data_IF_585664134779
#
_entry.id   IF_585664134779
#
_cell.length_a   1.000
_cell.length_b   1.000
_cell.length_c   1.000
_cell.angle_alpha   90.00
_cell.angle_beta   90.00
_cell.angle_gamma   90.00
#
_symmetry.space_group_name_H-M   'P 1'
#
loop_
_entity.id
_entity.type
_entity.pdbx_description
1 polymer ?
#
# COMPACT_ATOMS: atom_id res chain seq x y z
N UNK A 1 -2.03 -16.38 -17.23
CA UNK A 1 -1.71 -15.03 -18.09
C UNK A 1 -0.30 -14.59 -18.20
N UNK A 2 0.05 -14.37 -17.21
CA UNK A 2 1.45 -14.60 -17.14
C UNK A 2 2.33 -15.06 -18.16
N UNK A 3 2.29 -16.06 -18.11
CA UNK A 3 2.96 -17.42 -18.98
C UNK A 3 2.77 -17.55 -20.19
N UNK A 4 1.75 -17.04 -20.63
CA UNK A 4 1.31 -16.88 -22.10
C UNK A 4 1.81 -15.88 -22.71
N UNK A 5 2.14 -14.89 -21.87
CA UNK A 5 2.65 -12.80 -22.53
C UNK A 5 4.38 -13.48 -22.32
N UNK A 6 4.88 -14.54 -21.61
CA UNK A 6 6.48 -15.07 -21.78
C UNK A 6 6.51 -15.46 -22.89
N UNK A 7 5.54 -16.35 -23.68
CA UNK A 7 5.25 -17.31 -24.59
C UNK A 7 5.03 -16.57 -25.92
N UNK A 8 5.15 -15.07 -25.36
CA UNK A 8 4.57 -13.77 -26.58
C UNK A 8 3.22 -14.75 -27.37
N UNK A 9 2.59 -14.63 -26.57
CA UNK A 9 0.79 -14.91 -26.95
C UNK A 9 0.53 -13.68 -25.85
N UNK A 10 -0.47 -13.12 -26.60
CA UNK A 10 -1.12 -11.52 -25.87
C UNK A 10 -2.80 -11.76 -25.51
N UNK A 11 -3.30 -13.13 -25.91
CA UNK A 11 -4.73 -13.13 -25.38
C UNK A 11 -5.23 -13.02 -24.08
N UNK A 12 -5.57 -11.22 -23.66
CA UNK A 12 -5.92 -11.09 -21.95
C UNK A 12 -6.97 -11.99 -21.82
N UNK A 13 -6.32 -12.52 -20.29
CA UNK A 13 -8.05 -13.01 -19.60
C UNK A 13 -9.14 -12.08 -19.60
N UNK A 14 -9.94 -12.32 -19.59
CA UNK A 14 -11.29 -11.70 -18.92
C UNK A 14 -11.23 -10.98 -17.81
N UNK A 15 -10.55 -11.69 -16.36
CA UNK A 15 -10.50 -10.97 -15.23
C UNK A 15 -9.07 -9.64 -15.41
N UNK A 16 -7.97 -9.98 -16.36
CA UNK A 16 -7.56 -8.79 -16.30
C UNK A 16 -7.90 -7.79 -17.03
N UNK A 17 -8.46 -8.25 -18.50
CA UNK A 17 -9.61 -6.88 -18.83
C UNK A 17 -10.36 -6.11 -18.32
N UNK A 18 -10.76 -7.02 -16.84
CA UNK A 18 -11.74 -5.92 -15.97
C UNK A 18 -10.99 -5.52 -15.18
N UNK A 19 -10.11 -5.80 -14.75
CA UNK A 19 -9.04 -5.52 -14.01
C UNK A 19 -7.90 -4.64 -13.76
N UNK A 20 -7.45 -3.55 -14.62
CA UNK A 20 -6.30 -3.19 -15.50
C UNK A 20 -4.73 -2.60 -14.96
N UNK A 21 -5.56 -2.60 -13.08
CA UNK A 21 -4.59 -2.30 -12.47
C UNK A 21 -3.65 -3.48 -12.26
N UNK A 22 -3.78 -4.98 -12.66
CA UNK A 22 -3.45 -6.22 -12.54
C UNK A 22 -1.86 -6.39 -14.00
N UNK A 23 -2.50 -5.19 -15.22
CA UNK A 23 -1.54 -5.30 -16.18
C UNK A 23 -0.46 -5.02 -15.83
N UNK A 24 -0.04 -3.83 -15.22
CA UNK A 24 1.22 -4.07 -15.01
C UNK A 24 2.49 -5.39 -14.08
N UNK A 25 1.42 -5.47 -12.90
CA UNK A 25 2.04 -6.65 -12.24
C UNK A 25 2.03 -8.21 -13.40
N UNK A 26 1.19 -8.48 -14.02
CA UNK A 26 1.00 -9.54 -14.91
C UNK A 26 2.50 -9.20 -16.06
N UNK A 27 2.85 -8.03 -16.29
CA UNK A 27 3.79 -8.09 -17.26
C UNK A 27 5.32 -8.47 -16.67
N UNK A 28 5.39 -8.10 -15.33
CA UNK A 28 6.79 -8.10 -14.45
C UNK A 28 6.33 -9.40 -14.32
N UNK A 29 5.54 -10.54 -14.18
CA UNK A 29 5.83 -11.94 -13.91
C UNK A 29 6.28 -12.36 -15.10
N UNK A 30 5.72 -12.08 -16.09
CA UNK A 30 6.14 -12.74 -16.92
C UNK A 30 7.51 -12.32 -17.80
N UNK A 31 8.30 -10.84 -16.94
CA UNK A 31 9.75 -11.19 -17.45
C UNK A 31 10.38 -12.18 -16.35
N UNK A 32 9.64 -11.61 -15.09
CA UNK A 32 10.44 -12.91 -14.49
C UNK A 32 10.74 -14.38 -14.84
N UNK A 33 9.48 -15.00 -15.69
CA UNK A 33 9.55 -16.21 -16.23
C UNK A 33 11.03 -15.94 -17.24
N UNK A 34 10.60 -14.98 -18.40
CA UNK A 34 12.00 -15.22 -19.65
C UNK A 34 13.06 -15.13 -18.68
N UNK A 35 13.53 -13.86 -17.64
CA UNK A 35 14.76 -14.31 -16.74
C UNK A 35 14.69 -15.68 -16.13
N UNK A 36 13.74 -16.33 -15.67
CA UNK A 36 13.96 -17.56 -14.30
C UNK A 36 14.52 -18.75 -16.20
N UNK A 37 13.77 -18.69 -17.18
CA UNK A 37 14.09 -19.32 -17.97
C UNK A 37 15.53 -18.97 -18.54
N UNK A 38 16.15 -17.78 -18.95
CA UNK A 38 17.57 -17.70 -19.51
C UNK A 38 18.54 -18.01 -18.14
N UNK A 39 17.97 -17.96 -17.01
CA UNK A 39 19.17 -18.94 -16.21
C UNK A 39 19.30 -19.87 -15.80
N UNK A 40 17.75 -20.55 -16.70
CA UNK A 40 17.68 -21.86 -15.80
C UNK A 40 17.40 -22.48 -14.56
N UNK A 41 16.83 -21.05 -13.83
CA UNK A 41 16.38 -21.58 -12.28
C UNK A 41 14.41 -21.64 -12.39
N UNK A 42 14.04 -21.17 -12.76
CA UNK A 42 12.54 -21.09 -13.28
C UNK A 42 11.64 -20.03 -12.54
N UNK A 43 10.68 -19.59 -12.72
CA UNK A 43 9.99 -18.65 -12.49
C UNK A 43 10.50 -17.95 -10.31
N UNK A 44 9.86 -19.37 -9.25
CA UNK A 44 10.19 -18.93 -8.13
C UNK A 44 11.32 -18.56 -7.56
N UNK A 45 12.21 -18.74 -7.70
CA UNK A 45 13.78 -18.00 -7.57
C UNK A 45 13.76 -16.01 -7.82
N UNK A 46 13.67 -16.20 -8.86
CA UNK A 46 13.46 -14.80 -9.35
C UNK A 46 12.70 -13.76 -8.43
N UNK A 47 11.27 -14.71 -8.34
CA UNK A 47 10.33 -13.93 -7.65
C UNK A 47 10.40 -13.85 -6.57
N UNK A 48 11.21 -14.84 -5.61
CA UNK A 48 11.49 -14.43 -4.05
C UNK A 48 12.98 -13.57 -4.06
N UNK A 49 13.71 -13.27 -4.68
CA UNK A 49 14.62 -12.23 -5.12
C UNK A 49 14.44 -11.19 -4.99
N UNK A 50 12.92 -10.91 -5.61
CA UNK A 50 12.33 -9.51 -6.38
C UNK A 50 11.82 -9.17 -4.66
N UNK A 51 10.96 -10.19 -4.29
CA UNK A 51 10.02 -9.66 -2.91
C UNK A 51 11.15 -9.24 -1.86
N UNK A 52 12.44 -9.98 -1.66
CA UNK A 52 13.15 -10.04 -0.39
C UNK A 52 13.67 -8.75 -0.62
N UNK A 53 14.02 -8.25 -1.97
CA UNK A 53 14.80 -7.18 -2.43
C UNK A 53 13.93 -6.09 -1.65
N UNK A 54 12.87 -6.17 -2.26
CA UNK A 54 11.54 -4.67 -1.72
C UNK A 54 11.73 -4.99 -0.42
N UNK A 55 11.63 -6.12 0.70
CA UNK A 55 11.45 -5.87 1.84
C UNK A 55 13.05 -5.53 2.38
N UNK A 56 13.72 -6.14 2.32
CA UNK A 56 14.70 -5.48 2.88
C UNK A 56 15.15 -4.16 2.60
N UNK A 57 15.07 -3.90 1.30
CA UNK A 57 15.02 -2.46 0.92
C UNK A 57 14.46 -1.46 1.47
N UNK A 58 12.57 -1.87 1.93
CA UNK A 58 11.97 -0.98 2.77
C UNK A 58 12.99 -0.79 4.19
N UNK A 59 12.94 -1.82 4.96
CA UNK A 59 13.64 -2.42 6.19
C UNK A 59 14.78 -1.78 6.78
N UNK A 60 15.80 -1.55 5.43
CA UNK A 60 17.00 -0.68 5.45
C UNK A 60 16.46 0.74 6.23
N UNK A 61 15.66 1.11 4.65
CA UNK A 61 15.79 2.51 5.00
C UNK A 61 14.91 3.07 5.74
N UNK A 62 14.11 2.17 6.70
CA UNK A 62 13.04 2.44 8.03
C UNK A 62 14.25 2.89 9.22
N UNK A 63 15.22 1.79 8.87
CA UNK A 63 16.76 2.02 10.38
C UNK A 63 17.38 3.10 10.06
N UNK A 64 17.74 3.23 8.63
CA UNK A 64 18.21 4.20 8.56
C UNK A 64 17.63 5.57 9.22
N UNK A 65 16.33 5.46 8.35
CA UNK A 65 15.96 6.61 9.39
C UNK A 65 15.59 7.18 10.49
N UNK A 66 15.44 5.69 11.29
CA UNK A 66 15.29 5.95 12.82
C UNK A 66 16.43 6.27 13.06
N UNK A 67 17.61 5.95 12.64
CA UNK A 67 19.02 5.94 13.08
C UNK A 67 18.99 7.52 13.07
N UNK A 68 18.69 7.49 12.02
CA UNK A 68 19.02 9.65 11.58
C UNK A 68 18.39 10.32 12.84
N UNK A 69 17.10 9.58 13.48
CA UNK A 69 16.25 10.48 14.50
C UNK A 69 16.89 10.00 15.69
N UNK A 70 16.95 9.03 15.60
CA UNK A 70 17.33 8.17 17.04
C UNK A 70 18.20 6.66 17.27
N UNK A 71 19.55 6.54 17.59
CA UNK A 71 20.20 5.11 17.21
C UNK A 71 19.40 4.49 18.20
N UNK A 72 18.79 4.47 18.88
CA UNK A 72 17.87 3.78 19.85
C UNK A 72 16.91 3.05 19.40
N UNK A 73 16.07 3.80 18.80
CA UNK A 73 15.08 3.04 17.98
C UNK A 73 14.87 2.48 16.57
N UNK A 74 16.03 2.44 16.50
CA UNK A 74 16.95 1.74 14.87
C UNK A 74 17.11 0.45 15.68
N UNK A 75 17.98 0.43 16.79
CA UNK A 75 18.18 -0.84 17.28
C UNK A 75 17.13 -2.00 17.69
N UNK A 76 15.79 -1.00 18.82
CA UNK A 76 14.87 -2.06 18.88
C UNK A 76 14.08 -2.56 17.88
N UNK A 77 13.86 -1.37 16.26
CA UNK A 77 13.41 -2.04 15.61
C UNK A 77 14.45 -2.57 14.83
N UNK A 78 15.26 -3.05 14.58
CA UNK A 78 16.08 -4.10 14.43
C UNK A 78 15.89 -5.71 14.66
N UNK A 79 15.65 -5.53 16.25
CA UNK A 79 15.54 -6.72 17.03
C UNK A 79 14.39 -7.05 16.85
N UNK A 80 13.06 -6.12 16.59
CA UNK A 80 11.92 -6.14 16.40
C UNK A 80 11.98 -7.27 14.77
N UNK A 81 12.59 -6.55 13.90
CA UNK A 81 12.53 -7.07 12.69
C UNK A 81 13.03 -8.51 12.63
N UNK A 82 13.99 -8.92 13.64
CA UNK A 82 14.98 -10.35 13.39
C UNK A 82 13.20 -11.42 14.32
N UNK A 83 12.77 -10.64 15.38
CA UNK A 83 12.10 -11.69 16.24
C UNK A 83 10.27 -11.69 15.10
N UNK A 84 9.88 -10.56 14.43
CA UNK A 84 8.65 -11.09 14.59
C UNK A 84 8.38 -11.32 13.25
N UNK A 85 7.22 -12.53 12.99
CA UNK A 85 7.39 -13.51 11.99
C UNK A 85 6.38 -12.28 10.54
N UNK A 86 6.08 -11.29 10.96
CA UNK A 86 5.37 -10.40 9.71
C UNK A 86 6.52 -9.88 8.51
N UNK A 87 7.64 -9.72 9.64
CA UNK A 87 8.74 -9.52 8.53
C UNK A 87 9.45 -10.58 7.39
N UNK A 88 8.46 -12.37 8.04
CA UNK A 88 9.10 -13.29 7.23
C UNK A 88 7.86 -13.41 5.99
N UNK A 89 6.46 -13.16 6.37
CA UNK A 89 5.35 -13.72 5.79
C UNK A 89 4.79 -13.28 4.73
N UNK A 90 4.35 -12.43 4.36
CA UNK A 90 2.86 -11.82 3.31
C UNK A 90 4.31 -11.44 2.16
N UNK A 91 5.19 -10.27 2.26
CA UNK A 91 5.67 -9.56 1.08
C UNK A 91 6.55 -10.67 0.70
N UNK A 92 7.83 -11.61 1.10
CA UNK A 92 8.22 -12.52 0.78
C UNK A 92 7.23 -13.90 -0.11
N UNK A 93 6.42 -14.05 0.57
CA UNK A 93 4.92 -15.26 -0.35
C UNK A 93 4.37 -14.72 -1.14
N UNK A 94 3.50 -13.78 -0.85
CA UNK A 94 2.61 -13.29 -1.73
C UNK A 94 3.45 -11.90 -2.37
N UNK A 95 4.01 -11.91 -3.64
CA UNK A 95 4.41 -10.74 -4.73
C UNK A 95 3.31 -10.42 -4.91
N UNK A 96 2.65 -9.80 -4.21
CA UNK A 96 1.28 -8.34 -4.79
C UNK A 96 2.19 -7.22 -4.81
N UNK A 97 0.96 -6.55 -5.27
CA UNK A 97 1.30 -4.89 -5.87
C UNK A 97 1.90 -4.51 -4.85
N UNK A 98 1.89 -4.52 -2.98
CA UNK A 98 1.72 -3.72 -1.93
C UNK A 98 3.48 -3.47 -1.90
N UNK A 99 4.41 -4.33 -1.90
CA UNK A 99 6.00 -3.91 -1.52
C UNK A 99 6.59 -3.31 -2.33
N UNK A 100 5.95 -3.11 -3.58
CA UNK A 100 6.58 -1.84 -4.39
C UNK A 100 6.27 -0.42 -3.54
N UNK A 101 4.69 -0.22 -3.22
CA UNK A 101 4.29 1.16 -3.07
C UNK A 101 5.26 0.88 -1.38
N UNK A 102 5.25 0.09 -0.71
CA UNK A 102 6.24 0.11 0.73
C UNK A 102 7.64 0.79 0.64
N UNK A 103 8.28 -0.14 -0.54
CA UNK A 103 9.28 0.53 -0.74
C UNK A 103 9.96 2.13 -1.22
N UNK A 104 8.56 2.74 -2.21
CA UNK A 104 8.39 4.53 -2.38
C UNK A 104 8.19 4.75 -1.37
N UNK A 105 7.06 4.00 -0.43
CA UNK A 105 7.13 5.63 0.55
C UNK A 105 8.04 5.50 2.06
N UNK A 106 8.93 4.28 1.89
CA UNK A 106 9.88 3.97 2.55
C UNK A 106 11.52 4.96 2.37
N UNK A 107 11.38 4.82 1.32
CA UNK A 107 12.25 6.11 0.52
C UNK A 107 12.22 7.81 0.73
N UNK A 108 10.33 8.06 0.27
CA UNK A 108 10.34 9.31 0.65
C UNK A 108 10.40 9.63 2.03
N UNK A 109 9.87 8.75 2.83
CA UNK A 109 9.78 9.46 4.36
C UNK A 109 12.12 9.48 4.44
N UNK A 110 12.46 8.66 4.24
CA UNK A 110 14.25 8.57 4.37
C UNK A 110 14.54 9.71 4.32
N UNK A 111 14.27 10.22 2.58
CA UNK A 111 14.83 11.20 1.67
C UNK A 111 14.35 12.81 2.70
N UNK A 112 12.79 12.67 3.27
CA UNK A 112 12.61 13.96 3.91
C UNK A 112 13.41 13.61 5.24
N UNK A 113 13.32 13.06 6.06
CA UNK A 113 14.07 12.97 7.17
C UNK A 113 15.77 13.16 7.06
N UNK A 114 16.60 12.90 5.88
CA UNK A 114 17.71 12.77 6.18
C UNK A 114 17.96 14.29 5.35
N UNK A 115 16.81 15.11 4.62
CA UNK A 115 16.98 16.44 4.02
C UNK A 115 18.21 16.72 2.96
N UNK A 116 19.30 16.21 3.08
CA UNK A 116 20.54 15.80 2.16
C UNK A 116 19.75 15.71 0.70
N UNK A 117 19.45 16.36 -0.30
CA UNK A 117 18.77 15.50 -1.49
C UNK A 117 19.69 16.30 -2.56
N UNK A 118 20.18 15.17 -3.56
CA UNK A 118 21.09 15.69 -4.78
C UNK A 118 20.16 15.07 -6.32
N UNK A 119 20.82 15.39 -7.32
CA UNK A 119 20.08 15.26 -8.32
C UNK A 119 19.86 13.74 -8.27
N UNK A 120 20.69 12.27 -8.17
CA UNK A 120 20.71 11.23 -8.24
C UNK A 120 19.64 10.74 -6.89
N UNK A 121 19.70 11.27 -5.64
CA UNK A 121 18.39 10.87 -5.35
C UNK A 121 17.11 10.98 -5.47
N UNK A 122 16.74 11.97 -6.04
CA UNK A 122 15.66 12.69 -6.53
C UNK A 122 15.25 11.78 -8.10
N UNK A 123 16.20 11.18 -9.00
CA UNK A 123 16.01 10.57 -9.85
C UNK A 123 15.40 9.32 -9.51
N UNK A 124 16.20 8.66 -8.56
CA UNK A 124 15.98 7.52 -7.40
C UNK A 124 14.33 7.78 -7.31
N UNK A 125 13.89 8.36 -6.50
CA UNK A 125 12.63 9.09 -6.16
C UNK A 125 11.48 8.80 -7.35
N UNK A 126 11.70 9.32 -8.21
CA UNK A 126 11.06 9.09 -9.38
C UNK A 126 10.53 7.64 -10.23
N UNK A 127 11.71 6.93 -10.22
CA UNK A 127 11.53 5.66 -10.40
C UNK A 127 11.03 4.55 -9.51
N UNK A 128 11.37 5.29 -8.29
CA UNK A 128 11.02 4.33 -7.74
C UNK A 128 9.75 4.65 -7.35
N UNK A 129 8.96 5.30 -6.95
CA UNK A 129 7.66 6.51 -6.98
C UNK A 129 7.03 5.62 -8.17
N UNK A 130 7.28 6.05 -9.40
CA UNK A 130 6.68 5.57 -10.41
C UNK A 130 6.50 3.99 -10.91
N UNK A 131 7.40 3.34 -9.74
CA UNK A 131 7.62 2.04 -10.09
C UNK A 131 6.27 1.77 -9.23
N UNK A 132 5.78 2.16 -7.97
CA UNK A 132 5.25 2.08 -6.86
C UNK A 132 3.62 2.64 -7.06
N UNK A 133 3.58 3.46 -8.15
CA UNK A 133 2.36 3.80 -8.68
C UNK A 133 1.69 2.96 -9.66
N UNK A 134 2.85 2.22 -10.62
CA UNK A 134 2.53 1.28 -11.62
C UNK A 134 2.16 0.41 -11.22
N UNK A 135 2.72 -0.43 -9.64
CA UNK A 135 1.81 -1.15 -8.81
C UNK A 135 0.77 -1.25 -8.01
N UNK A 136 0.58 -0.10 -7.59
CA UNK A 136 -0.67 0.58 -6.60
C UNK A 136 -0.94 2.11 -7.04
N UNK A 137 -1.85 2.31 -7.57
CA UNK A 137 -1.72 3.95 -7.58
C UNK A 137 -2.34 4.97 -6.47
N UNK A 138 -3.15 3.97 -5.76
CA UNK A 138 -3.22 4.54 -4.50
C UNK A 138 -2.00 5.31 -3.26
N UNK A 139 -0.82 4.90 -3.51
CA UNK A 139 0.41 5.56 -3.28
C UNK A 139 0.47 7.02 -3.52
N UNK A 140 -0.39 7.58 -4.50
CA UNK A 140 -0.79 9.21 -4.96
C UNK A 140 -1.33 9.81 -3.84
N UNK A 141 -1.75 9.25 -2.87
CA UNK A 141 -1.99 9.97 -1.35
C UNK A 141 -0.95 10.11 -0.83
N UNK A 142 0.49 9.81 -1.13
CA UNK A 142 1.76 10.92 -0.66
C UNK A 142 1.84 12.04 -1.14
N UNK A 143 1.41 12.64 -2.38
CA UNK A 143 1.67 13.91 -2.75
C UNK A 143 0.46 14.57 -1.99
N UNK A 144 -1.05 13.87 -1.50
CA UNK A 144 -1.47 14.88 -0.58
C UNK A 144 -0.94 15.51 1.00
N UNK A 145 -0.44 14.06 1.38
CA UNK A 145 0.17 14.70 2.37
C UNK A 145 1.26 15.39 2.43
N UNK A 146 2.34 15.67 1.27
CA UNK A 146 3.51 16.60 1.13
C UNK A 146 2.62 17.77 0.77
N UNK A 147 1.86 17.81 0.09
CA UNK A 147 0.73 19.17 -0.61
C UNK A 147 0.32 20.05 0.84
N UNK A 148 -0.43 19.15 1.88
CA UNK A 148 -0.78 19.82 3.47
C UNK A 148 0.07 20.30 4.25
N UNK A 149 1.55 19.36 3.86
CA UNK A 149 2.71 20.25 4.55
C UNK A 149 3.27 21.34 3.97
N UNK A 150 3.14 21.41 2.62
CA UNK A 150 3.54 22.40 1.94
C UNK A 150 2.62 23.72 2.35
N UNK A 151 1.38 23.27 2.41
CA UNK A 151 0.60 24.55 2.64
C UNK A 151 0.64 25.46 4.30
N UNK A 152 0.49 24.32 4.83
CA UNK A 152 1.51 25.18 6.56
C UNK A 152 2.98 25.42 6.78
N UNK A 153 3.97 25.06 5.78
CA UNK A 153 5.08 25.32 5.53
C UNK A 153 5.05 26.86 5.17
N UNK A 154 4.31 27.27 4.04
CA UNK A 154 4.58 28.27 2.87
C UNK A 154 4.81 29.46 3.96
N UNK A 155 5.84 30.23 3.43
CA UNK A 155 6.43 31.61 4.19
C UNK A 155 6.77 31.41 5.59
N UNK A 156 6.35 30.43 6.14
CA UNK A 156 6.88 29.90 7.52
C UNK A 156 8.05 29.35 8.04
N UNK A 157 8.30 28.55 6.69
CA UNK A 157 9.56 27.43 7.04
C UNK A 157 10.03 27.04 5.96
N UNK A 158 10.59 27.95 5.33
CA UNK A 158 11.15 27.75 3.97
C UNK A 158 12.14 26.87 3.49
N UNK A 159 12.77 26.23 3.98
CA UNK A 159 13.48 25.69 4.08
C UNK A 159 12.94 23.88 4.07
N UNK A 160 11.55 23.91 5.13
CA UNK A 160 10.78 23.05 5.16
C UNK A 160 9.73 22.79 3.91
N UNK A 161 9.16 24.00 3.36
CA UNK A 161 8.34 24.29 2.21
C UNK A 161 9.55 23.55 0.93
N UNK A 162 10.57 24.06 0.65
CA UNK A 162 11.37 24.19 -0.23
C UNK A 162 11.82 22.26 -0.31
N UNK A 163 12.20 21.27 0.90
CA UNK A 163 12.14 20.25 0.55
C UNK A 163 10.98 19.57 0.10
N UNK A 164 9.38 19.80 1.10
CA UNK A 164 8.52 19.54 0.73
C UNK A 164 8.32 19.68 -0.90
N UNK A 165 8.43 20.64 -1.51
CA UNK A 165 8.24 21.37 -2.69
C UNK A 165 9.25 20.03 -4.25
N UNK A 166 10.17 19.82 -3.46
CA UNK A 166 11.29 19.17 -4.57
C UNK A 166 10.53 18.08 -4.28
N UNK A 167 10.24 17.26 -2.80
CA UNK A 167 10.36 15.70 -3.36
C UNK A 167 8.09 15.47 -3.85
N UNK A 168 7.72 16.52 -3.82
CA UNK A 168 6.17 16.73 -4.55
C UNK A 168 6.39 16.93 -6.05
N UNK A 169 7.27 17.14 -6.35
CA UNK A 169 7.78 17.36 -7.89
C UNK A 169 7.84 16.19 -8.32
N UNK A 170 9.34 15.30 -7.57
CA UNK A 170 9.75 14.34 -8.23
C UNK A 170 8.83 13.32 -8.05
N UNK A 171 8.02 13.15 -7.04
CA UNK A 171 6.79 12.03 -6.88
C UNK A 171 6.10 12.03 -8.19
N UNK A 172 5.49 13.44 -8.26
CA UNK A 172 4.54 13.28 -9.55
C UNK A 172 4.98 13.72 -10.81
N UNK A 173 6.41 13.67 -11.38
CA UNK A 173 7.00 13.07 -12.07
C UNK A 173 7.19 11.28 -12.63
N UNK A 174 7.10 10.97 -11.00
CA UNK A 174 7.05 9.52 -11.36
C UNK A 174 5.70 9.28 -11.83
N UNK A 175 4.77 9.93 -11.64
CA UNK A 175 3.26 9.13 -11.71
C UNK A 175 3.28 9.66 -13.44
N UNK A 176 4.06 10.46 -14.16
CA UNK A 176 4.00 11.21 -15.50
C UNK A 176 4.60 9.90 -16.12
N UNK A 177 6.18 9.36 -15.58
CA UNK A 177 6.53 8.27 -15.90
C UNK A 177 5.93 6.88 -15.86
N UNK A 178 5.31 6.48 -14.97
CA UNK A 178 4.23 4.99 -14.34
C UNK A 178 3.21 5.49 -15.60
N UNK A 179 2.79 6.96 -15.60
CA UNK A 179 1.08 6.63 -17.02
C UNK A 179 2.05 6.54 -17.97
N UNK A 180 2.77 6.93 -18.47
CA UNK A 180 3.66 7.07 -19.94
C UNK A 180 3.71 5.17 -19.91
N UNK A 181 4.47 4.70 -19.21
CA UNK A 181 5.03 3.53 -19.08
C UNK A 181 3.83 2.46 -19.37
N UNK A 182 2.82 3.14 -18.69
CA UNK A 182 1.87 1.92 -18.81
C UNK A 182 1.22 2.09 -20.24
N UNK A 183 1.04 3.19 -20.89
CA UNK A 183 0.64 3.56 -22.17
C UNK A 183 1.66 2.51 -22.98
N UNK A 184 3.14 2.76 -23.11
CA UNK A 184 4.26 1.76 -23.59
C UNK A 184 3.77 0.07 -23.40
N UNK A 185 3.48 -0.35 -21.96
CA UNK A 185 2.73 -1.39 -21.67
C UNK A 185 1.51 -2.23 -22.47
N UNK A 186 0.79 -1.02 -22.89
CA UNK A 186 -0.52 -1.58 -23.34
C UNK A 186 -0.18 -1.94 -24.84
N UNK A 187 0.71 -0.95 -25.50
CA UNK A 187 1.01 -0.96 -26.77
C UNK A 187 1.44 -1.89 -27.42
N UNK A 188 2.67 -2.60 -26.07
CA UNK A 188 3.80 -3.52 -26.50
C UNK A 188 3.50 -5.06 -26.39
N UNK A 189 1.77 -4.99 -25.53
CA UNK A 189 1.62 -6.01 -25.32
C UNK A 189 0.59 -6.13 -25.03
N UNK A 190 -0.59 -5.83 -26.70
CA UNK A 190 -1.68 -5.38 -27.77
C UNK A 190 -2.94 -5.02 -26.35
N UNK A 191 -2.62 -4.90 -25.16
CA UNK A 191 -3.84 -4.35 -24.40
C UNK A 191 -4.48 -3.75 -24.57
N UNK A 192 -5.92 -4.03 -25.04
CA UNK A 192 -6.84 -2.88 -25.28
C UNK A 192 -7.07 -2.00 -24.32
N UNK A 193 -6.46 -0.38 -23.91
CA UNK A 193 -6.63 0.58 -22.75
C UNK A 193 -8.17 0.87 -22.83
N UNK A 194 -8.68 0.48 -23.90
CA UNK A 194 -10.40 1.16 -24.23
C UNK A 194 -11.58 -0.14 -24.04
N UNK A 195 -11.37 -1.20 -23.62
CA UNK A 195 -11.92 -2.39 -23.65
C UNK A 195 -13.31 -2.22 -22.87
N UNK A 196 -14.21 -2.85 -23.34
CA UNK A 196 -15.16 -2.47 -22.77
C UNK A 196 -16.19 -2.73 -21.50
N UNK A 197 -14.99 -3.86 -21.23
CA UNK A 197 -15.03 -4.82 -19.89
C UNK A 197 -14.13 -4.54 -18.83
N UNK A 198 -13.71 -3.37 -19.13
CA UNK A 198 -13.08 -2.56 -17.72
C UNK A 198 -14.08 -2.36 -16.96
N UNK A 199 -13.56 -2.51 -15.41
CA UNK A 199 -14.31 -1.81 -13.87
C UNK A 199 -14.00 -0.02 -14.29
N UNK A 200 -15.18 0.53 -14.33
CA UNK A 200 -14.77 2.43 -13.87
C UNK A 200 -14.13 2.21 -12.99
N UNK A 201 -13.86 3.47 -12.59
CA UNK A 201 -13.19 4.14 -11.15
C UNK A 201 -14.51 4.18 -10.33
N UNK A 202 -15.53 4.75 -10.79
CA UNK A 202 -16.64 4.87 -10.04
C UNK A 202 -17.30 3.32 -9.51
N UNK A 203 -16.97 2.38 -9.96
CA UNK A 203 -17.39 0.66 -9.51
C UNK A 203 -16.96 1.27 -7.87
N UNK A 204 -15.91 1.29 -7.64
CA UNK A 204 -15.22 0.88 -6.35
C UNK A 204 -15.66 1.99 -5.48
N UNK A 205 -16.49 3.09 -5.94
CA UNK A 205 -17.08 3.58 -4.93
C UNK A 205 -18.41 3.53 -4.95
N UNK A 206 -19.06 3.22 -5.73
CA UNK A 206 -20.67 2.03 -6.17
C UNK A 206 -20.32 0.93 -4.63
N UNK A 207 -19.42 0.14 -4.66
CA UNK A 207 -18.74 -0.99 -3.85
C UNK A 207 -19.02 -0.92 -2.36
N UNK A 208 -18.03 0.60 -1.96
CA UNK A 208 -17.53 1.17 -1.42
C UNK A 208 -18.73 1.53 -0.34
N UNK A 209 -20.18 2.16 -0.97
CA UNK A 209 -21.63 2.33 -0.87
C UNK A 209 -22.42 1.34 -0.10
N UNK A 210 -21.66 -0.06 -0.48
CA UNK A 210 -22.94 -1.01 -0.34
C UNK A 210 -23.02 -1.24 1.12
N UNK A 211 -24.27 -1.46 1.60
CA UNK A 211 -25.14 -1.27 3.12
C UNK A 211 -24.55 -2.56 3.52
N UNK A 212 -24.98 -3.99 2.70
CA UNK A 212 -25.27 -5.40 3.29
C UNK A 212 -23.97 -5.86 3.40
N UNK A 213 -23.08 -5.21 2.64
CA UNK A 213 -21.92 -5.57 2.83
C UNK A 213 -20.44 -4.80 3.72
N UNK A 214 -21.32 -3.88 3.86
CA UNK A 214 -20.73 -2.60 4.71
C UNK A 214 -19.20 -2.00 3.53
N UNK A 215 -19.33 -1.91 2.44
CA UNK A 215 -17.84 -1.56 1.24
C UNK A 215 -17.62 -2.51 1.01
N UNK A 216 -17.30 -3.86 1.53
CA UNK A 216 -16.61 -4.47 1.05
C UNK A 216 -17.05 -5.20 -0.40
N UNK A 217 -15.72 -5.80 -0.64
CA UNK A 217 -16.23 -6.65 -2.20
C UNK A 217 -17.25 -7.26 -2.35
N UNK A 218 -18.32 -7.55 -2.88
CA UNK A 218 -19.38 -7.99 -3.68
C UNK A 218 -19.78 -8.81 -4.80
N UNK A 219 -19.83 -10.12 -4.88
CA UNK A 219 -20.31 -10.67 -6.28
C UNK A 219 -21.24 -9.61 -7.15
N UNK A 220 -22.12 -9.49 -5.98
CA UNK A 220 -23.45 -8.87 -6.54
C UNK A 220 -22.90 -7.38 -7.56
N UNK A 221 -22.67 -6.41 -6.43
CA UNK A 221 -22.09 -5.44 -7.21
C UNK A 221 -21.02 -5.34 -8.54
N UNK A 222 -20.39 -6.67 -8.24
CA UNK A 222 -19.52 -7.07 -9.84
C UNK A 222 -20.40 -7.08 -10.79
N UNK A 223 -21.13 -8.10 -11.03
CA UNK A 223 -22.27 -8.87 -11.55
C UNK A 223 -22.92 -7.67 -12.21
N UNK A 224 -23.26 -6.51 -11.50
CA UNK A 224 -24.38 -5.18 -11.90
C UNK A 224 -23.73 -4.85 -12.38
N UNK A 225 -22.38 -4.30 -12.15
CA UNK A 225 -21.42 -3.70 -13.22
C UNK A 225 -21.25 -3.97 -14.73
N UNK A 226 -21.10 -5.58 -14.78
CA UNK A 226 -20.66 -6.06 -15.71
C UNK A 226 -21.60 -6.33 -16.69
N UNK A 227 -22.60 -6.49 -16.08
CA UNK A 227 -23.99 -6.48 -17.05
C UNK A 227 -24.22 -5.17 -17.52
N UNK A 228 -23.63 -4.00 -17.57
CA UNK A 228 -24.45 -2.97 -18.17
C UNK A 228 -22.94 -3.10 -19.35
N UNK A 229 -23.28 -3.75 -20.50
CA UNK A 229 -22.36 -3.65 -21.89
C UNK A 229 -21.92 -2.05 -22.44
N UNK A 230 -20.42 -2.33 -21.94
CA UNK A 230 -19.77 -1.14 -22.59
C UNK A 230 -19.30 -0.37 -21.12
N UNK A 231 -17.78 0.26 -21.05
CA UNK A 231 -17.52 1.09 -20.19
C UNK A 231 -18.45 2.52 -19.84
N UNK A 232 -18.85 3.40 -20.88
CA UNK A 232 -19.83 4.57 -20.51
C UNK A 232 -21.05 4.09 -19.92
N UNK A 233 -21.83 3.13 -20.18
CA UNK A 233 -22.67 2.28 -19.94
C UNK A 233 -22.60 1.73 -18.60
N UNK A 234 -22.03 1.08 -18.14
CA UNK A 234 -21.65 0.34 -16.62
C UNK A 234 -21.30 1.82 -16.14
N UNK A 235 -20.45 2.59 -16.03
CA UNK A 235 -20.07 3.68 -15.57
C UNK A 235 -21.13 4.83 -15.24
N UNK A 236 -22.11 5.02 -16.01
CA UNK A 236 -23.66 5.72 -15.84
C UNK A 236 -24.12 4.69 -14.88
N UNK A 237 -24.43 3.33 -14.91
CA UNK A 237 -25.11 2.85 -14.14
C UNK A 237 -24.26 2.68 -12.64
N UNK A 238 -22.96 2.65 -13.16
CA UNK A 238 -22.31 2.64 -11.43
C UNK A 238 -22.53 4.11 -10.65
N UNK A 239 -22.99 5.04 -11.12
CA UNK A 239 -22.92 6.48 -10.94
C UNK A 239 -24.74 6.87 -10.86
N UNK A 240 -25.27 6.08 -11.04
CA UNK A 240 -27.14 5.82 -10.76
C UNK A 240 -27.13 5.34 -9.75
N UNK A 241 -26.36 4.02 -9.40
CA UNK A 241 -26.16 3.20 -7.92
C UNK A 241 -25.83 3.98 -6.90
N UNK A 242 -24.97 4.92 -7.21
CA UNK A 242 -24.35 5.67 -6.05
C UNK A 242 -25.11 6.85 -5.52
N UNK A 243 -25.88 7.38 -6.66
CA UNK A 243 -26.90 8.53 -6.21
C UNK A 243 -28.01 7.61 -5.35
N UNK A 244 -28.49 6.60 -5.59
CA UNK A 244 -29.52 5.47 -5.20
C UNK A 244 -29.08 5.02 -3.78
N UNK A 245 -27.86 4.54 -3.17
CA UNK A 245 -27.14 4.21 -2.34
C UNK A 245 -27.08 5.47 -1.06
N UNK A 246 -27.05 6.52 -1.45
CA UNK A 246 -26.74 7.78 -1.25
C UNK A 246 -27.83 8.02 -0.44
N UNK A 247 -28.74 7.94 -1.61
CA UNK A 247 -30.42 8.58 -0.58
C UNK A 247 -31.19 7.97 0.21
N UNK A 248 -30.87 5.97 0.09
CA UNK A 248 -31.21 4.91 0.85
C UNK A 248 -30.19 5.49 2.50
N UNK A 249 -29.29 6.04 2.76
CA UNK A 249 -28.95 6.63 3.69
C UNK A 249 -29.47 7.61 4.18
N UNK A 250 -29.79 7.72 5.64
CA UNK A 250 -29.88 8.35 7.04
C UNK A 250 -28.47 9.27 7.21
N UNK A 251 -28.02 10.36 7.05
CA UNK A 251 -26.78 11.16 8.10
C UNK A 251 -26.29 10.14 9.16
N UNK A 252 -27.38 9.85 10.00
CA UNK A 252 -26.36 8.56 10.94
C UNK A 252 -26.15 7.29 10.83
N UNK A 253 -26.63 6.86 9.73
CA UNK A 253 -26.68 5.17 9.17
C UNK A 253 -25.62 5.35 8.51
N UNK A 254 -25.33 6.75 7.46
CA UNK A 254 -24.18 7.08 6.79
C UNK A 254 -22.61 7.03 7.63
N UNK A 255 -22.23 7.20 8.45
CA UNK A 255 -21.62 7.87 9.38
C UNK A 255 -21.32 6.60 10.19
N UNK A 256 -22.11 5.36 10.43
CA UNK A 256 -22.25 4.35 11.00
C UNK A 256 -21.21 3.43 10.07
N UNK A 257 -21.87 3.51 8.75
CA UNK A 257 -21.36 2.36 8.06
C UNK A 257 -19.55 3.08 7.59
N UNK A 258 -19.44 4.30 7.79
CA UNK A 258 -18.13 4.90 7.98
C UNK A 258 -16.87 4.55 8.92
N UNK A 259 -17.52 4.08 10.10
CA UNK A 259 -17.26 3.88 10.81
C UNK A 259 -16.90 2.14 11.28
N UNK A 260 -18.13 1.51 10.65
CA UNK A 260 -17.89 -0.20 10.23
C UNK A 260 -16.35 -0.05 9.21
N UNK A 261 -16.73 0.37 8.32
CA UNK A 261 -15.57 0.60 7.37
C UNK A 261 -13.90 0.76 7.94
N UNK A 262 -13.82 1.48 9.05
CA UNK A 262 -13.06 2.33 9.28
C UNK A 262 -12.26 0.86 10.08
N UNK A 263 -13.56 0.22 11.02
CA UNK A 263 -13.11 -0.99 11.79
C UNK A 263 -12.76 -2.14 11.03
N UNK A 264 -13.15 -2.85 9.75
CA UNK A 264 -12.74 -3.53 8.90
C UNK A 264 -11.58 -3.47 8.24
N UNK A 265 -11.12 -2.06 8.08
CA UNK A 265 -9.56 -1.39 7.76
C UNK A 265 -8.53 -1.77 8.60
N UNK A 266 -8.99 -1.95 10.46
CA UNK A 266 -8.48 -2.27 10.92
C UNK A 266 -8.10 -3.20 11.78
N UNK A 267 -9.38 -4.23 11.77
CA UNK A 267 -9.53 -4.74 12.23
C UNK A 267 -8.57 -6.57 12.93
N UNK A 268 -7.67 -7.19 11.63
CA UNK A 268 -6.76 -7.77 11.39
C UNK A 268 -5.47 -7.38 12.26
N UNK A 269 -4.50 -7.69 12.89
CA UNK A 269 -3.10 -7.79 13.09
C UNK A 269 -2.33 -8.18 11.40
N UNK A 270 -2.85 -8.76 10.98
CA UNK A 270 -1.90 -9.28 10.13
C UNK A 270 -2.39 -8.28 8.27
N UNK A 271 -2.99 -7.40 8.07
CA UNK A 271 -3.71 -7.26 7.22
C UNK A 271 -4.34 -7.91 6.39
N UNK A 272 -4.76 -8.65 7.10
CA UNK A 272 -5.54 -10.25 6.20
C UNK A 272 -4.18 -11.01 4.61
N UNK A 273 -3.25 -10.99 5.46
CA UNK A 273 -1.97 -10.96 4.39
C UNK A 273 -2.05 -12.84 4.35
N UNK A 274 -2.12 -13.42 5.73
CA UNK A 274 -2.12 -15.11 5.63
C UNK A 274 -3.53 -15.98 5.51
N UNK A 275 -4.56 -15.34 5.36
CA UNK A 275 -5.55 -15.97 4.53
C UNK A 275 -6.35 -15.58 3.72
N UNK A 276 -5.45 -14.53 2.36
CA UNK A 276 -6.60 -14.46 1.37
C UNK A 276 -5.77 -14.83 0.19
N UNK A 277 -4.71 -15.11 0.43
CA UNK A 277 -3.87 -15.47 -0.92
C UNK A 277 -2.97 -16.92 -0.41
N UNK A 278 -2.89 -16.96 0.57
CA UNK A 278 -1.82 -18.66 1.03
C UNK A 278 -2.84 -19.82 1.44
N UNK A 279 -3.34 -19.82 -0.14
CA UNK A 279 -4.09 -21.23 0.36
C UNK A 279 -3.10 -22.64 -0.04
N UNK A 280 -2.23 -23.02 -0.38
CA UNK A 280 -1.27 -23.95 -0.13
C UNK A 280 0.24 -23.91 -0.21
N UNK A 281 0.79 -24.50 0.43
CA UNK A 281 1.96 -24.47 0.69
C UNK A 281 2.96 -25.19 -0.54
N UNK A 282 3.79 -24.49 -1.12
CA UNK A 282 4.46 -25.06 -2.57
C UNK A 282 5.39 -25.99 -1.33
N UNK A 283 6.31 -25.46 -0.62
CA UNK A 283 6.98 -26.59 0.58
C UNK A 283 6.88 -26.00 1.93
N UNK A 284 6.66 -26.68 2.95
CA UNK A 284 6.52 -25.99 4.27
C UNK A 284 7.22 -27.86 5.28
N UNK A 285 7.86 -27.01 6.37
CA UNK A 285 7.76 -28.80 6.73
C UNK A 285 6.66 -29.26 7.74
N UNK A 286 6.94 -30.43 7.57
CA UNK A 286 5.41 -31.10 7.96
C UNK A 286 4.93 -30.55 9.53
N UNK A 287 5.83 -29.84 10.32
CA UNK A 287 5.32 -29.77 12.19
C UNK A 287 4.88 -28.05 11.44
N UNK A 288 5.08 -27.37 10.46
CA UNK A 288 4.92 -25.73 10.34
C UNK A 288 3.26 -26.28 9.63
N UNK A 289 2.83 -27.00 8.97
CA UNK A 289 1.83 -27.59 8.14
C UNK A 289 1.00 -27.45 9.00
N UNK A 290 1.39 -28.58 9.87
CA UNK A 290 0.23 -29.39 11.21
C UNK A 290 -0.03 -28.19 12.21
N UNK A 291 0.49 -27.17 12.54
CA UNK A 291 0.45 -26.26 13.16
C UNK A 291 -0.21 -24.45 12.59
N UNK A 292 -0.17 -24.46 11.36
CA UNK A 292 0.00 -23.30 10.73
C UNK A 292 -1.44 -22.70 10.81
N UNK A 293 -2.55 -23.02 11.54
CA UNK A 293 -3.49 -22.31 11.47
C UNK A 293 -3.35 -21.50 13.27
N UNK A 294 -2.32 -22.47 14.02
CA UNK A 294 -2.02 -21.78 15.71
C UNK A 294 -0.99 -20.46 15.17
N UNK A 295 -0.04 -20.86 14.52
CA UNK A 295 1.15 -20.19 14.30
C UNK A 295 0.26 -18.80 13.42
N UNK A 296 -0.42 -18.99 12.22
CA UNK A 296 -1.44 -17.54 12.10
C UNK A 296 -2.46 -16.87 13.33
N UNK A 297 -2.62 -17.66 13.96
CA UNK A 297 -3.49 -16.94 15.39
C UNK A 297 -2.63 -15.82 16.19
N UNK A 298 -1.46 -16.60 16.39
CA UNK A 298 -0.52 -16.25 17.31
C UNK A 298 0.40 -14.79 16.15
N UNK A 299 0.51 -14.95 15.31
CA UNK A 299 0.91 -14.16 14.01
C UNK A 299 0.16 -13.02 14.27
N UNK A 300 -1.20 -13.00 14.25
CA UNK A 300 -2.23 -11.96 14.27
C UNK A 300 -2.74 -11.61 15.75
N UNK A 301 -2.44 -12.20 16.51
CA UNK A 301 -2.63 -11.48 18.07
C UNK A 301 -1.43 -10.68 18.13
N UNK A 302 -0.50 -11.34 17.89
CA UNK A 302 0.83 -10.48 18.26
C UNK A 302 0.78 -9.16 17.20
N UNK A 303 0.40 -9.44 16.30
CA UNK A 303 0.90 -8.18 15.16
C UNK A 303 -0.26 -7.02 15.52
N UNK A 304 -1.70 -7.49 16.24
CA UNK A 304 -2.55 -6.73 16.70
C UNK A 304 -2.09 -5.84 17.78
N UNK A 305 -1.44 -6.73 18.68
CA UNK A 305 -1.20 -6.01 19.92
C UNK A 305 0.29 -5.05 19.49
N UNK A 306 0.98 -5.21 18.74
CA UNK A 306 2.41 -4.75 18.35
C UNK A 306 1.46 -2.95 18.04
N UNK A 307 0.82 -3.33 17.21
CA UNK A 307 0.09 -1.89 16.73
C UNK A 307 -0.79 -1.35 17.33
N UNK A 308 -1.69 -2.04 18.06
CA UNK A 308 -2.19 -1.61 19.45
C UNK A 308 -0.99 -0.77 20.53
N UNK A 309 -0.48 -1.47 20.65
CA UNK A 309 0.95 -0.68 21.14
C UNK A 309 1.65 0.65 21.02
N UNK A 310 1.88 0.70 19.79
CA UNK A 310 2.35 1.24 18.71
C UNK A 310 1.32 2.31 18.79
N UNK A 311 -0.16 2.49 18.33
CA UNK A 311 -1.29 3.57 18.42
C UNK A 311 -1.28 3.70 19.78
N UNK A 312 -0.88 3.39 20.78
CA UNK A 312 -1.10 3.55 22.33
C UNK A 312 -0.27 4.49 22.39
N UNK A 313 1.14 4.83 22.42
CA UNK A 313 2.40 5.14 22.64
C UNK A 313 2.19 6.77 22.09
N UNK A 314 1.76 6.46 20.55
CA UNK A 314 1.67 7.42 19.72
C UNK A 314 0.27 8.73 19.91
N UNK A 315 -0.35 8.14 20.76
CA UNK A 315 -1.88 8.99 21.67
C UNK A 315 -0.88 9.42 22.58
N UNK A 316 -0.45 8.35 23.42
CA UNK A 316 0.27 8.87 24.74
C UNK A 316 0.74 10.78 24.39
N UNK A 317 1.99 10.43 23.34
CA UNK A 317 2.46 11.34 22.53
C UNK A 317 2.26 12.73 22.25
N UNK A 318 1.18 12.39 21.52
CA UNK A 318 -0.03 13.78 21.05
C UNK A 318 -0.85 14.17 22.90
N UNK A 319 -1.12 13.12 23.24
CA UNK A 319 -1.68 14.08 24.84
C UNK A 319 -0.86 14.91 25.31
N UNK A 320 0.75 14.72 25.02
CA UNK A 320 1.34 15.76 25.31
C UNK A 320 1.57 17.23 25.00
N UNK A 321 0.74 17.32 24.19
CA UNK A 321 -0.09 18.84 23.39
C UNK A 321 1.40 19.63 22.79
N UNK A 322 2.45 18.80 22.33
CA UNK A 322 3.74 19.65 21.86
C UNK A 322 3.09 19.73 20.74
N UNK A 323 4.19 20.76 19.58
CA UNK A 323 3.91 21.64 18.67
C UNK A 323 4.52 20.31 17.39
N UNK A 324 3.35 19.66 17.04
CA UNK A 324 4.00 18.21 16.03
C UNK A 324 4.68 19.28 14.82
N UNK A 325 6.09 18.53 15.14
CA UNK A 325 6.89 18.89 14.70
C UNK A 325 6.95 18.70 12.94
N UNK A 326 7.02 19.55 11.73
CA UNK A 326 6.80 19.08 10.61
C UNK A 326 8.00 18.24 9.68
N UNK A 327 7.64 17.03 10.61
CA UNK A 327 9.10 16.16 10.29
C UNK A 327 8.33 14.89 9.33
N UNK A 328 9.43 13.76 9.26
CA UNK A 328 8.80 12.79 8.59
C UNK A 328 7.73 11.53 9.52
N UNK A 329 7.71 12.19 10.66
CA UNK A 329 6.47 11.62 11.48
C UNK A 329 5.47 12.16 11.12
N UNK A 330 5.05 13.47 11.25
CA UNK A 330 3.70 14.14 10.76
C UNK A 330 3.69 13.58 8.98
N UNK A 331 4.69 13.48 8.37
CA UNK A 331 4.51 13.08 6.93
C UNK A 331 4.21 11.87 7.03
N UNK A 332 4.83 10.33 7.35
CA UNK A 332 3.85 9.59 7.82
C UNK A 332 2.62 9.07 8.40
N UNK A 333 2.80 9.88 9.26
CA UNK A 333 0.76 9.80 9.58
C UNK A 333 -0.13 10.26 9.00
N UNK A 334 0.56 11.54 8.24
CA UNK A 334 -0.72 11.92 7.23
C UNK A 334 -0.79 10.67 6.22
N UNK A 335 0.00 10.03 5.51
CA UNK A 335 -0.27 8.99 4.36
C UNK A 335 -0.91 7.86 4.96
N UNK A 336 -0.72 7.48 6.31
CA UNK A 336 -1.38 6.39 7.44
C UNK A 336 -2.93 6.92 7.31
N UNK A 337 -3.20 8.00 7.46
CA UNK A 337 -4.24 8.75 8.06
C UNK A 337 -5.32 9.17 6.76
N UNK A 338 -4.32 9.46 5.67
CA UNK A 338 -5.06 9.67 4.39
C UNK A 338 -5.37 8.56 3.55
N UNK A 339 -4.42 6.97 3.45
CA UNK A 339 -5.03 5.90 3.15
C UNK A 339 -6.45 5.36 4.20
N UNK A 340 -6.50 5.77 5.58
CA UNK A 340 -7.35 4.86 6.25
C UNK A 340 -8.65 5.99 5.72
N UNK A 341 -9.05 7.26 5.48
CA UNK A 341 -9.98 8.06 5.13
C UNK A 341 -10.63 7.54 3.31
N UNK A 342 -9.27 7.73 2.87
CA UNK A 342 -9.83 7.15 1.48
C UNK A 342 -10.78 5.97 1.07
N UNK A 343 -9.62 4.93 2.09
CA UNK A 343 -10.62 3.81 1.78
C UNK A 343 -12.16 3.50 2.73
N UNK A 344 -12.16 4.15 3.91
CA UNK A 344 -13.26 4.76 4.55
C UNK A 344 -14.34 5.19 3.95
N UNK A 345 -13.67 6.52 3.70
CA UNK A 345 -14.89 7.35 2.93
C UNK A 345 -15.39 7.17 1.16
N UNK A 346 -14.36 6.62 0.62
CA UNK A 346 -14.39 6.88 -0.60
C UNK A 346 -14.27 5.34 -1.77
N UNK A 347 -13.91 4.66 -1.33
CA UNK A 347 -13.25 3.18 -1.61
C UNK A 347 -14.26 2.51 -1.49
N UNK A 348 -13.56 1.19 -1.98
CA UNK A 348 -14.62 -0.64 -1.18
C UNK A 348 -13.31 -0.45 -0.17
N UNK A 349 -13.65 -1.18 0.86
CA UNK A 349 -12.87 -1.33 2.03
C UNK A 349 -12.23 -2.91 1.94
N UNK A 350 -11.15 -3.26 2.40
CA UNK A 350 -10.38 -4.48 2.49
C UNK A 350 -9.07 -4.41 3.54
N UNK A 351 -9.06 -4.92 4.52
CA UNK A 351 -8.09 -4.89 5.52
C UNK A 351 -6.42 -4.90 4.89
N UNK A 352 -6.18 -5.47 4.08
CA UNK A 352 -5.19 -5.69 2.69
C UNK A 352 -5.00 -4.18 2.48
N UNK A 353 -5.99 -3.21 2.40
CA UNK A 353 -5.46 -1.87 2.18
C UNK A 353 -4.51 -1.12 3.13
N UNK A 354 -4.52 -1.49 4.33
CA UNK A 354 -3.53 -0.44 5.48
C UNK A 354 -2.68 -1.45 5.20
N UNK A 355 -2.04 -2.45 4.65
CA UNK A 355 -0.78 -3.21 4.12
C UNK A 355 0.65 -2.30 3.86
N UNK A 356 0.28 -1.35 2.87
CA UNK A 356 0.98 -0.64 2.29
C UNK A 356 1.42 0.47 3.39
N UNK A 357 1.04 0.65 4.53
CA UNK A 357 1.39 1.53 5.49
C UNK A 357 2.32 0.97 6.38
N UNK A 358 2.36 -0.79 6.59
CA UNK A 358 2.52 -1.07 7.40
C UNK A 358 4.18 -0.91 8.34
N UNK A 359 5.55 -0.33 7.29
CA UNK A 359 6.96 0.06 7.62
C UNK A 359 7.07 1.65 8.14
N UNK A 360 5.28 2.62 7.97
CA UNK A 360 5.10 3.68 8.33
C UNK A 360 4.63 3.41 10.07
N UNK A 361 3.89 2.63 9.79
CA UNK A 361 3.15 2.56 11.44
C UNK A 361 4.26 1.94 12.36
N UNK A 362 5.25 0.78 11.50
CA UNK A 362 6.64 0.20 12.58
C UNK A 362 7.32 1.67 12.79
N UNK A 363 8.00 2.40 12.04
CA UNK A 363 8.73 3.55 11.99
C UNK A 363 8.17 4.59 12.86
N UNK A 364 6.74 5.37 13.09
CA UNK A 364 5.92 6.12 13.58
C UNK A 364 6.17 5.28 15.29
N UNK A 365 5.46 3.92 15.66
CA UNK A 365 5.28 3.57 16.51
C UNK A 365 6.84 2.74 17.56
N UNK A 366 7.78 2.43 16.90
CA UNK A 366 9.02 2.35 17.36
C UNK A 366 9.33 3.75 17.98
N UNK A 367 9.69 4.58 17.34
CA UNK A 367 9.92 5.77 17.48
C UNK A 367 9.25 6.45 18.89
N UNK A 368 7.83 6.28 18.67
CA UNK A 368 6.99 7.29 19.77
C UNK A 368 7.09 6.06 21.14
N UNK A 369 7.41 4.74 21.30
CA UNK A 369 7.50 4.00 22.27
C UNK A 369 9.30 4.37 23.08
N UNK A 370 9.93 4.30 22.02
CA UNK A 370 11.47 4.89 22.41
C UNK A 370 11.57 6.13 23.37
N UNK A 371 10.79 7.13 22.22
CA UNK A 371 10.74 8.63 22.75
C UNK A 371 10.11 8.86 24.39
N UNK A 372 9.19 8.25 24.46
CA UNK A 372 8.02 7.89 25.61
C UNK A 372 8.96 7.50 27.03
N UNK A 373 9.59 6.35 26.67
CA UNK A 373 10.48 5.64 27.78
C UNK A 373 12.32 6.56 28.07
N UNK A 374 12.59 7.01 27.07
CA UNK A 374 13.87 7.93 27.57
C UNK A 374 13.58 9.22 28.19
N UNK A 375 12.59 9.57 28.28
CA UNK A 375 12.57 10.81 28.75
C UNK A 375 11.64 10.82 29.77
N UNK A 376 11.16 9.91 30.37
CA UNK A 376 10.82 9.40 32.07
C UNK A 376 11.83 9.06 32.26
N UNK A 377 13.41 8.76 32.18
CA UNK A 377 14.38 8.55 32.81
C UNK A 377 15.46 10.02 32.99
N UNK A 378 14.86 11.00 33.38
CA UNK A 378 15.58 11.97 33.61
C UNK A 378 14.48 13.37 34.57
#
# INVERSE_FOLDING_TARGET
>A
MARKISQNNFEWSNWILQYKNLVPLTILYSWMMKIGQFLHTGFYPIFFAYNISLLIGSLVLTLLTLWHKKPQSAALAGLLAIVLPVFYSFIIQVGYTDGASILALSLLIFLFEYNHLNWWKLILLTFVFAYGYLMRPNIIIALVALFIIGLFTYKKQNNIFKLVSKLFIFCFLGIILATSTSKIFDATYHYNANNPKQFPVVHWIYMGLNQEKIGQYNKADRSYTLNHEGFSSAQNADIAGIKNRLLNYRPLTLGLHFINKYGILWHEGTFQTLTDYQKNYIFAPKLFLKYSKLIFLVSQVFSKALISLFLFFLVLELLRKKPIPRNSILLSLLIIFGISLFHTIIWEVKTRYQFMTFFLLFFVGVYAMVEYFEKDNF
#
